data_IF_167894561671
#
_entry.id   IF_167894561671
#
_cell.length_a   1.000
_cell.length_b   1.000
_cell.length_c   1.000
_cell.angle_alpha   90.00
_cell.angle_beta   90.00
_cell.angle_gamma   90.00
#
_symmetry.space_group_name_H-M   'P 1'
#
loop_
_entity.id
_entity.type
_entity.pdbx_description
1 polymer ?
#
# COMPACT_ATOMS: atom_id res chain seq x y z
N UNK A 1 20.19 2.38 -5.21
CA UNK A 1 20.01 3.33 -5.33
C UNK A 1 18.67 3.35 -5.02
N UNK A 2 18.64 4.89 -4.28
CA UNK A 2 17.41 5.20 -4.29
C UNK A 2 16.08 5.62 -5.15
N UNK A 3 15.12 5.13 -5.30
CA UNK A 3 14.18 5.39 -6.08
C UNK A 3 13.59 6.63 -6.33
N UNK A 4 13.51 7.58 -7.28
CA UNK A 4 12.33 8.87 -7.22
C UNK A 4 11.70 8.78 -7.88
N UNK A 5 10.41 9.87 -7.49
CA UNK A 5 9.02 9.76 -7.51
C UNK A 5 8.89 9.61 -9.45
N UNK A 6 8.06 8.91 -9.44
CA UNK A 6 7.57 8.26 -10.86
C UNK A 6 8.46 7.27 -11.52
N UNK A 7 9.48 7.16 -11.11
CA UNK A 7 11.03 6.18 -11.33
C UNK A 7 9.84 4.38 -11.66
N UNK A 8 8.89 4.33 -10.50
CA UNK A 8 8.28 3.24 -10.84
C UNK A 8 6.71 3.57 -10.88
N UNK A 9 6.12 4.10 -11.56
CA UNK A 9 4.81 5.10 -11.75
C UNK A 9 3.70 4.64 -11.37
N UNK A 10 4.02 4.56 -10.01
CA UNK A 10 3.03 4.27 -8.91
C UNK A 10 1.68 2.61 -9.17
N UNK A 11 2.30 2.13 -9.94
CA UNK A 11 1.44 1.75 -10.62
C UNK A 11 0.22 1.90 -11.69
N UNK A 12 0.52 2.91 -12.49
CA UNK A 12 -0.02 3.37 -13.45
C UNK A 12 0.06 2.79 -15.06
N UNK A 13 0.05 1.41 -14.67
CA UNK A 13 -0.37 1.24 -15.97
C UNK A 13 -0.71 -0.42 -15.16
N UNK A 14 -1.84 0.10 -14.36
CA UNK A 14 -2.22 -1.24 -13.35
C UNK A 14 -2.27 -2.93 -14.21
N UNK A 15 -2.94 -2.36 -15.27
CA UNK A 15 -2.28 -3.68 -16.58
C UNK A 15 -1.38 -3.26 -18.22
N UNK A 16 -1.07 -1.96 -18.35
CA UNK A 16 -0.83 -1.76 -19.34
C UNK A 16 0.94 -1.37 -19.96
N UNK A 17 2.06 -2.29 -19.49
CA UNK A 17 3.06 -2.46 -20.14
C UNK A 17 3.79 -1.60 -20.51
N UNK A 18 4.08 -0.31 -20.38
CA UNK A 18 4.69 0.93 -20.75
C UNK A 18 5.43 1.90 -19.88
N UNK A 19 6.66 2.02 -19.80
CA UNK A 19 6.91 3.21 -18.78
C UNK A 19 6.89 4.54 -19.46
N UNK A 20 5.93 5.67 -18.45
CA UNK A 20 5.54 6.62 -18.41
C UNK A 20 6.71 7.87 -18.00
N UNK A 21 6.79 9.31 -18.44
CA UNK A 21 7.43 9.59 -17.93
C UNK A 21 6.98 10.43 -16.97
N UNK A 22 7.98 11.29 -15.50
CA UNK A 22 7.14 11.71 -14.23
C UNK A 22 6.83 12.91 -15.03
N UNK A 23 7.11 13.69 -15.85
CA UNK A 23 6.47 14.82 -16.01
C UNK A 23 5.22 14.85 -17.07
N UNK A 24 4.93 13.31 -18.00
CA UNK A 24 3.31 13.31 -17.92
C UNK A 24 2.78 12.67 -16.71
N UNK A 25 2.87 11.81 -15.64
CA UNK A 25 2.00 11.59 -14.93
C UNK A 25 1.69 12.82 -14.09
N UNK A 26 2.49 13.50 -14.17
CA UNK A 26 2.20 15.11 -13.30
C UNK A 26 0.46 15.41 -13.61
N UNK A 27 0.92 15.98 -14.57
CA UNK A 27 -0.19 16.37 -16.22
C UNK A 27 -1.32 15.27 -15.71
N UNK A 28 -1.50 14.18 -15.92
CA UNK A 28 -2.85 13.35 -16.38
C UNK A 28 -3.55 13.37 -14.83
N UNK A 29 -2.76 13.20 -13.50
CA UNK A 29 -2.81 13.21 -12.31
C UNK A 29 -2.71 14.14 -11.96
N UNK A 30 -3.29 15.76 -12.64
CA UNK A 30 -4.34 17.11 -11.68
C UNK A 30 -5.66 16.47 -11.64
N UNK A 31 -6.41 15.42 -12.06
CA UNK A 31 -7.33 15.46 -11.50
C UNK A 31 -7.45 14.28 -10.81
N UNK A 32 -6.81 13.16 -10.09
CA UNK A 32 -6.54 12.07 -8.82
C UNK A 32 -5.20 13.14 -7.93
N UNK A 33 -5.25 14.01 -8.03
CA UNK A 33 -3.98 14.86 -7.00
C UNK A 33 -4.34 13.96 -5.38
N UNK A 34 -5.47 14.19 -4.85
CA UNK A 34 -5.40 13.26 -3.53
C UNK A 34 -5.38 12.06 -3.48
N UNK A 35 -4.80 11.15 -4.72
CA UNK A 35 -5.29 9.60 -4.35
C UNK A 35 -3.70 8.92 -4.45
N UNK A 36 -2.87 9.13 -5.49
CA UNK A 36 -1.67 8.98 -5.71
C UNK A 36 -0.65 9.88 -6.18
N UNK A 37 -0.03 10.55 -5.40
CA UNK A 37 1.21 11.35 -5.51
C UNK A 37 2.07 10.18 -5.30
N UNK A 38 3.06 10.07 -5.85
CA UNK A 38 4.29 9.60 -5.19
C UNK A 38 4.82 9.90 -3.92
N UNK A 39 3.81 9.45 -2.45
CA UNK A 39 3.73 9.78 -1.81
C UNK A 39 5.47 9.45 -1.04
N UNK A 40 5.58 10.75 -0.14
CA UNK A 40 7.55 10.84 0.68
C UNK A 40 7.44 8.77 1.30
N UNK A 41 5.92 8.22 1.20
CA UNK A 41 5.96 6.53 1.51
C UNK A 41 7.03 5.90 0.41
N UNK A 42 6.96 6.30 -0.92
CA UNK A 42 7.58 5.42 -1.51
C UNK A 42 9.26 6.06 -1.93
N UNK A 43 9.78 7.22 -1.71
CA UNK A 43 10.56 7.88 -1.63
C UNK A 43 11.53 7.44 -0.86
N UNK A 44 10.96 7.04 0.61
CA UNK A 44 11.77 6.79 1.48
C UNK A 44 11.77 5.52 2.28
N UNK A 45 10.65 4.45 1.53
CA UNK A 45 10.81 3.36 1.91
C UNK A 45 11.64 2.18 1.66
N UNK A 46 12.79 1.42 2.28
CA UNK A 46 13.17 0.80 2.34
C UNK A 46 13.12 -0.34 0.91
N UNK A 47 14.05 -0.39 -0.04
CA UNK A 47 13.74 -1.52 -0.94
C UNK A 47 13.63 -3.01 -0.96
N UNK A 48 13.88 -3.46 0.58
CA UNK A 48 13.78 -4.64 1.30
C UNK A 48 12.18 -5.22 1.31
N UNK A 49 11.60 -3.90 1.51
CA UNK A 49 9.77 -4.39 1.46
C UNK A 49 9.03 -4.16 0.29
N UNK A 50 7.88 -5.34 0.40
CA UNK A 50 7.03 -5.07 -0.66
C UNK A 50 5.76 -4.54 0.09
N UNK A 51 5.77 -3.51 -0.54
CA UNK A 51 3.90 -2.75 -0.58
C UNK A 51 2.90 -3.22 -1.42
N UNK A 52 1.49 -3.12 -0.98
CA UNK A 52 0.38 -3.38 -1.84
C UNK A 52 0.55 -2.81 -3.18
N UNK A 53 0.00 -3.45 -4.32
CA UNK A 53 0.05 -2.56 -5.47
C UNK A 53 -1.49 -1.74 -5.18
N UNK A 54 -2.51 -2.64 -4.47
CA UNK A 54 -3.71 -1.73 -4.53
C UNK A 54 -4.43 -1.72 -3.11
N UNK A 55 -5.35 -0.97 -2.22
CA UNK A 55 -5.62 -1.03 -1.09
C UNK A 55 -6.67 -2.23 -0.97
N UNK A 56 -7.44 -3.28 -2.30
CA UNK A 56 -8.09 -4.32 -1.83
C UNK A 56 -7.66 -5.39 -1.84
N UNK A 57 -8.28 -6.42 -0.64
CA UNK A 57 -7.62 -7.45 -0.87
C UNK A 57 -8.14 -8.36 -1.72
N UNK A 58 -7.15 -9.31 -2.01
CA UNK A 58 -6.39 -9.55 -3.09
C UNK A 58 -8.00 -10.43 -3.53
N UNK A 59 -8.91 -10.48 -4.38
CA UNK A 59 -9.47 -12.04 -4.96
C UNK A 59 -8.29 -12.35 -5.87
N UNK A 60 -8.31 -14.16 -5.40
CA UNK A 60 -7.32 -15.18 -6.51
C UNK A 60 -7.50 -14.79 -7.49
N UNK A 61 -6.38 -14.52 -8.38
CA UNK A 61 -6.47 -14.45 -9.55
C UNK A 61 -6.58 -13.13 -10.04
N UNK A 62 -6.35 -12.04 -8.98
CA UNK A 62 -5.93 -10.46 -9.60
C UNK A 62 -5.25 -9.75 -9.37
N UNK A 63 -4.42 -9.42 -10.20
CA UNK A 63 -3.62 -8.67 -9.99
C UNK A 63 -3.23 -7.13 -8.68
N UNK A 64 -4.23 -7.04 -8.44
CA UNK A 64 -4.37 -5.77 -7.91
C UNK A 64 -4.32 -5.81 -6.16
N UNK A 65 -4.23 -7.35 -6.06
CA UNK A 65 -3.92 -7.47 -4.74
C UNK A 65 -2.86 -7.85 -4.03
N UNK A 66 -1.89 -7.66 -5.45
CA UNK A 66 -0.37 -8.25 -5.36
C UNK A 66 0.09 -6.96 -4.69
N UNK A 67 1.42 -7.33 -4.11
CA UNK A 67 2.39 -6.79 -3.51
C UNK A 67 3.54 -6.53 -4.66
N UNK A 68 4.63 -5.62 -4.27
CA UNK A 68 5.90 -5.16 -5.13
C UNK A 68 6.44 -3.95 -4.70
N UNK A 69 7.66 -4.22 -4.70
CA UNK A 69 9.27 -3.31 -4.52
C UNK A 69 9.89 -2.79 -5.72
N UNK A 70 10.87 -1.63 -4.84
CA UNK A 70 11.84 -2.11 -5.88
C UNK A 70 12.83 -2.57 -5.34
N UNK A 71 13.49 -3.05 -6.11
CA UNK A 71 14.92 -3.84 -6.23
C UNK A 71 15.92 -2.75 -7.04
N UNK A 72 17.44 -3.68 -6.91
CA UNK A 72 18.81 -3.06 -6.97
C UNK A 72 18.67 -3.59 -8.78
N UNK A 73 19.05 -2.80 -9.62
CA UNK A 73 19.03 -2.90 -11.40
C UNK A 73 19.64 -4.43 -11.41
N UNK A 74 20.66 -4.94 -10.50
CA UNK A 74 21.26 -6.34 -10.76
C UNK A 74 20.19 -7.23 -10.07
N UNK A 75 19.37 -6.74 -9.86
CA UNK A 75 18.28 -8.14 -9.21
C UNK A 75 17.87 -8.79 -10.59
N UNK A 76 18.13 -10.01 -10.72
CA UNK A 76 17.66 -10.89 -12.65
C UNK A 76 16.14 -11.81 -11.64
N UNK A 77 15.87 -11.58 -10.64
CA UNK A 77 14.61 -12.47 -9.92
C UNK A 77 13.47 -11.27 -9.70
N UNK A 78 12.73 -10.55 -11.06
CA UNK A 78 11.98 -9.86 -10.85
C UNK A 78 10.60 -10.30 -10.71
N UNK A 79 10.06 -11.31 -10.04
CA UNK A 79 8.76 -11.98 -10.03
C UNK A 79 7.79 -11.94 -11.74
N UNK A 80 7.97 -10.99 -13.04
CA UNK A 80 7.16 -10.13 -13.68
C UNK A 80 7.11 -9.11 -13.72
N UNK A 81 8.47 -8.27 -13.01
CA UNK A 81 8.61 -7.05 -12.93
C UNK A 81 9.57 -6.51 -13.94
N UNK A 82 9.92 -5.50 -13.89
CA UNK A 82 11.12 -5.02 -15.08
C UNK A 82 12.40 -4.21 -14.58
N UNK A 83 13.21 -3.83 -15.33
CA UNK A 83 14.72 -2.60 -15.26
C UNK A 83 13.94 -1.65 -16.00
N UNK A 84 14.28 -0.32 -15.04
CA UNK A 84 14.23 0.88 -15.44
C UNK A 84 14.71 0.78 -17.20
N UNK A 85 14.06 1.89 -17.49
CA UNK A 85 14.72 1.43 -19.09
C UNK A 85 14.79 0.60 -20.05
N UNK A 86 14.44 -0.81 -19.62
CA UNK A 86 14.18 -1.65 -20.74
C UNK A 86 13.30 -0.90 -21.88
N UNK A 87 13.41 -1.37 -23.00
CA UNK A 87 12.82 -1.17 -24.16
C UNK A 87 10.78 -1.40 -23.70
N UNK A 88 10.26 -0.83 -24.32
CA UNK A 88 9.22 -1.13 -24.41
C UNK A 88 8.70 -3.02 -25.23
N UNK A 89 8.25 -3.77 -24.78
CA UNK A 89 8.52 -5.01 -24.92
C UNK A 89 7.26 -6.12 -26.19
N UNK A 90 6.41 -4.90 -26.76
CA UNK A 90 5.99 -4.84 -27.83
C UNK A 90 5.79 -3.48 -28.81
N UNK A 91 6.07 -3.85 -30.43
CA UNK A 91 6.20 -3.19 -31.37
C UNK A 91 5.38 -1.98 -31.13
N UNK A 92 3.64 -2.30 -30.87
CA UNK A 92 2.88 -1.28 -31.09
C UNK A 92 3.15 -0.23 -29.42
N UNK A 93 3.62 -0.60 -27.90
CA UNK A 93 4.40 -0.05 -27.33
C UNK A 93 5.29 1.39 -27.89
N UNK A 94 6.41 0.71 -28.21
CA UNK A 94 7.46 1.12 -29.00
C UNK A 94 6.81 2.48 -29.85
N UNK A 95 5.71 2.29 -30.75
CA UNK A 95 5.16 2.69 -31.72
C UNK A 95 4.73 3.74 -30.81
N UNK A 96 3.48 3.84 -30.07
CA UNK A 96 2.63 4.89 -28.66
C UNK A 96 3.93 5.49 -27.61
N UNK A 97 5.06 4.90 -27.60
CA UNK A 97 6.17 6.20 -27.14
C UNK A 97 6.36 7.17 -27.94
N UNK A 98 6.77 6.05 -29.01
CA UNK A 98 7.41 7.39 -30.37
C UNK A 98 6.47 8.35 -30.46
N UNK A 99 5.18 7.84 -30.73
CA UNK A 99 4.18 9.08 -31.31
C UNK A 99 3.31 9.89 -30.51
N UNK A 100 3.50 9.75 -29.35
CA UNK A 100 3.51 10.57 -27.97
C UNK A 100 4.75 11.31 -27.82
N UNK A 101 5.95 11.05 -27.96
CA UNK A 101 6.92 11.95 -28.12
C UNK A 101 7.35 11.87 -26.30
N UNK A 102 7.59 10.28 -26.01
CA UNK A 102 7.95 9.79 -24.77
C UNK A 102 9.07 9.55 -24.89
N UNK A 103 10.01 10.73 -23.92
CA UNK A 103 11.44 10.44 -23.75
C UNK A 103 11.44 8.98 -22.91
N UNK A 104 12.05 7.47 -23.12
CA UNK A 104 12.16 6.59 -22.55
C UNK A 104 13.00 7.27 -21.16
N UNK A 105 12.58 6.68 -20.01
CA UNK A 105 13.26 6.50 -18.89
C UNK A 105 14.46 6.02 -19.06
N UNK A 106 15.79 7.02 -18.57
CA UNK A 106 17.11 6.24 -18.99
C UNK A 106 17.32 5.48 -18.22
N UNK A 107 17.84 4.61 -18.57
CA UNK A 107 18.62 3.14 -17.41
C UNK A 107 19.01 3.91 -16.05
N UNK A 108 17.91 3.24 -15.27
CA UNK A 108 18.11 3.77 -13.78
C UNK A 108 18.83 2.81 -13.06
N UNK A 109 19.66 3.09 -11.69
CA UNK A 109 20.18 1.92 -11.14
C UNK A 109 19.11 0.89 -10.25
N UNK A 110 18.09 1.17 -10.55
CA UNK A 110 16.59 0.68 -9.77
C UNK A 110 15.91 -0.22 -10.76
N UNK A 111 14.84 -1.14 -10.31
CA UNK A 111 14.24 -1.98 -11.30
C UNK A 111 12.90 -2.36 -10.23
N UNK A 112 12.12 -2.76 -11.02
CA UNK A 112 10.86 -3.09 -9.84
C UNK A 112 10.35 -4.63 -9.63
N UNK A 113 9.93 -5.45 -8.49
CA UNK A 113 9.61 -6.92 -8.56
C UNK A 113 8.06 -7.00 -8.35
N UNK A 114 7.22 -7.66 -9.22
CA UNK A 114 6.39 -8.43 -8.08
C UNK A 114 6.58 -9.19 -7.65
N UNK A 115 6.28 -9.07 -5.86
CA UNK A 115 6.69 -9.98 -4.79
C UNK A 115 5.67 -11.04 -4.66
N UNK A 116 6.51 -11.77 -4.39
CA UNK A 116 5.46 -13.82 -4.18
C UNK A 116 5.25 -13.73 -3.02
N UNK A 117 3.82 -14.01 -2.49
CA UNK A 117 2.95 -13.93 -1.46
C UNK A 117 4.46 -15.14 -0.62
N UNK A 118 3.94 -14.95 0.62
CA UNK A 118 4.75 -15.71 1.82
C UNK A 118 4.18 -16.98 2.12
N UNK A 119 3.15 -16.77 1.21
CA UNK A 119 2.70 -18.94 1.18
C UNK A 119 3.13 -19.48 0.11
N UNK A 120 3.82 -19.05 -0.13
CA UNK A 120 4.43 -19.86 -1.50
C UNK A 120 5.98 -20.55 -0.99
N UNK A 121 6.41 -21.56 -0.81
CA UNK A 121 8.03 -22.40 -0.21
C UNK A 121 9.06 -21.28 -0.81
N UNK A 122 9.43 -20.52 -1.13
CA UNK A 122 10.19 -19.75 -1.88
C UNK A 122 11.10 -19.43 -0.38
N UNK A 123 12.14 -18.39 -0.73
CA UNK A 123 13.26 -17.62 0.06
C UNK A 123 12.32 -16.29 -0.70
N UNK A 124 11.44 -15.79 0.84
CA UNK A 124 10.51 -15.05 0.53
C UNK A 124 10.63 -13.38 0.64
N UNK A 125 9.94 -13.14 -0.42
CA UNK A 125 10.38 -11.21 -0.41
C UNK A 125 9.17 -11.01 0.75
N UNK A 126 9.80 -9.93 1.69
CA UNK A 126 9.28 -9.09 2.94
C UNK A 126 8.29 -7.82 2.49
N UNK A 127 6.93 -8.66 2.77
CA UNK A 127 5.67 -8.20 2.92
C UNK A 127 5.49 -6.98 3.65
N UNK A 128 4.91 -5.59 3.69
CA UNK A 128 4.50 -4.81 4.79
C UNK A 128 2.91 -5.14 5.12
N UNK A 129 2.50 -5.67 4.50
CA UNK A 129 1.39 -6.55 5.24
C UNK A 129 1.09 -7.97 5.94
N UNK A 130 2.41 -8.31 6.02
CA UNK A 130 2.66 -9.28 6.92
C UNK A 130 3.36 -9.33 7.99
N UNK A 131 3.86 -7.75 8.37
CA UNK A 131 3.94 -7.48 9.06
C UNK A 131 3.16 -7.30 10.41
N UNK A 132 3.64 -7.53 11.90
CA UNK A 132 3.08 -6.49 12.70
C UNK A 132 2.30 -5.42 12.86
N UNK A 133 1.50 -5.15 13.48
CA UNK A 133 0.93 -3.30 12.84
C UNK A 133 1.87 -2.06 13.46
N UNK A 134 2.33 -3.07 14.95
CA UNK A 134 3.81 -2.02 15.48
C UNK A 134 4.79 -1.85 15.26
N UNK A 135 5.19 -2.73 13.84
CA UNK A 135 6.10 -2.84 13.03
C UNK A 135 6.22 -1.75 11.72
N UNK A 136 4.64 -2.25 11.67
CA UNK A 136 4.32 -0.77 10.16
C UNK A 136 4.46 0.63 10.99
N UNK A 137 4.19 0.45 11.77
CA UNK A 137 4.24 1.82 12.85
C UNK A 137 5.38 2.66 13.22
N UNK A 138 6.24 1.30 13.51
CA UNK A 138 7.80 1.63 13.68
C UNK A 138 8.61 2.31 12.53
N UNK A 139 8.10 1.81 11.41
CA UNK A 139 8.40 2.09 10.34
C UNK A 139 8.39 3.13 9.50
N UNK A 140 6.45 3.61 9.59
CA UNK A 140 6.16 5.10 9.41
C UNK A 140 6.54 6.15 10.45
N UNK A 141 7.04 6.05 11.47
CA UNK A 141 7.83 6.91 12.46
C UNK A 141 9.74 7.07 12.01
N UNK A 142 9.92 5.70 11.30
CA UNK A 142 11.47 5.44 10.72
C UNK A 142 11.68 6.50 9.63
N UNK A 143 10.10 6.59 8.75
CA UNK A 143 10.37 7.10 7.40
C UNK A 143 10.17 8.47 7.65
N UNK A 144 9.29 8.93 8.67
CA UNK A 144 8.29 10.05 8.41
C UNK A 144 7.56 10.32 7.81
N UNK A 145 6.62 9.25 7.27
CA UNK A 145 5.58 9.48 6.34
C UNK A 145 4.32 9.54 7.13
N UNK A 146 3.26 10.00 6.24
CA UNK A 146 1.68 10.10 6.74
C UNK A 146 1.51 8.81 6.94
N UNK A 147 1.16 8.64 8.21
CA UNK A 147 0.35 7.63 8.55
C UNK A 147 -0.75 6.98 7.75
N UNK A 148 -1.73 7.69 7.44
CA UNK A 148 -2.89 7.15 6.58
C UNK A 148 -2.16 6.49 4.97
N UNK A 149 -1.07 7.24 4.73
CA UNK A 149 -0.44 6.64 3.63
C UNK A 149 0.16 5.29 3.80
N UNK A 150 1.26 5.23 4.69
CA UNK A 150 1.75 4.35 5.16
C UNK A 150 0.99 3.02 5.79
N UNK A 151 -0.05 3.28 6.23
CA UNK A 151 -0.89 1.84 6.40
C UNK A 151 -1.63 1.63 5.26
N UNK A 152 -2.47 2.54 4.43
CA UNK A 152 -2.55 2.09 3.24
C UNK A 152 -1.62 1.19 2.19
N UNK A 153 -0.74 1.63 2.23
CA UNK A 153 0.31 1.08 1.65
C UNK A 153 0.59 -0.34 1.66
N UNK A 154 0.91 -0.71 3.06
CA UNK A 154 1.40 -1.54 4.00
C UNK A 154 0.22 -2.93 4.11
N UNK A 155 -0.95 -2.06 4.40
CA UNK A 155 -2.02 -3.43 5.52
C UNK A 155 -3.46 -3.35 4.13
N UNK A 156 -3.75 -4.30 4.21
CA UNK A 156 -5.16 -5.04 3.58
C UNK A 156 -6.41 -4.00 4.01
N UNK A 157 -7.07 -3.76 2.99
CA UNK A 157 -8.00 -2.70 3.34
C UNK A 157 -9.16 -3.73 2.53
N UNK A 158 -10.35 -3.65 4.12
CA UNK A 158 -11.49 -4.63 3.57
C UNK A 158 -12.83 -4.04 3.23
N UNK A 159 -12.68 -2.38 2.79
CA UNK A 159 -13.68 -2.36 2.05
C UNK A 159 -14.86 -2.05 3.17
N UNK A 160 -15.04 -2.39 4.44
CA UNK A 160 -16.02 -2.30 5.40
C UNK A 160 -15.84 -1.29 6.51
N UNK A 161 -16.95 -0.62 6.21
CA UNK A 161 -16.82 0.23 6.97
C UNK A 161 -17.50 0.35 8.50
N UNK A 162 -16.56 1.46 9.65
CA UNK A 162 -16.83 1.36 10.75
C UNK A 162 -17.94 1.17 11.13
N UNK A 163 -19.11 2.01 10.96
CA UNK A 163 -20.47 2.22 11.26
C UNK A 163 -21.16 1.14 10.90
N UNK A 164 -20.68 -0.17 10.05
CA UNK A 164 -21.60 -1.15 9.92
C UNK A 164 -20.96 -2.31 11.13
N UNK A 165 -19.80 -2.29 11.88
CA UNK A 165 -19.56 -3.07 12.63
C UNK A 165 -18.96 -2.57 13.58
N UNK A 166 -19.54 -1.54 14.33
CA UNK A 166 -19.32 -1.03 15.65
C UNK A 166 -19.99 -1.13 16.28
N UNK A 167 -21.40 -2.00 16.70
CA UNK A 167 -22.16 -2.87 17.28
C UNK A 167 -22.10 -4.16 17.43
N UNK A 168 -21.51 -5.35 16.68
CA UNK A 168 -20.86 -6.04 16.78
C UNK A 168 -19.74 -6.22 17.04
N UNK A 169 -18.82 -5.05 16.77
CA UNK A 169 -17.19 -5.31 17.37
C UNK A 169 -17.38 -5.03 18.78
N UNK A 170 -18.17 -4.07 19.35
CA UNK A 170 -17.90 -3.89 20.87
C UNK A 170 -18.82 -4.85 22.00
N UNK A 171 -19.78 -5.05 21.27
CA UNK A 171 -20.27 -6.44 21.78
C UNK A 171 -19.33 -7.59 22.02
N UNK A 172 -18.44 -7.87 21.31
CA UNK A 172 -17.56 -8.56 20.87
C UNK A 172 -18.47 -10.20 20.24
N UNK A 173 -19.22 -9.63 19.22
CA UNK A 173 -19.58 -10.84 18.79
C UNK A 173 -19.16 -10.71 17.42
N UNK A 174 -18.25 -11.42 17.65
CA UNK A 174 -17.05 -11.66 16.19
C UNK A 174 -17.58 -12.34 15.08
N UNK A 175 -18.88 -13.39 15.48
CA UNK A 175 -19.13 -14.09 14.47
C UNK A 175 -20.09 -12.98 13.67
N UNK A 176 -20.79 -12.04 14.11
CA UNK A 176 -21.45 -11.56 13.23
C UNK A 176 -20.14 -10.36 12.11
N UNK A 177 -19.10 -10.25 11.98
CA UNK A 177 -18.67 -9.43 11.43
C UNK A 177 -18.67 -9.98 10.10
N UNK A 178 -17.91 -9.46 9.23
CA UNK A 178 -17.68 -9.85 7.67
C UNK A 178 -16.86 -10.71 7.58
N UNK A 179 -17.08 -11.93 6.66
CA UNK A 179 -15.87 -12.52 6.90
C UNK A 179 -15.13 -12.50 6.36
N UNK A 180 -14.50 -11.37 5.25
CA UNK A 180 -13.10 -10.73 5.27
C UNK A 180 -12.67 -10.38 6.88
N UNK A 181 -13.17 -10.12 7.41
CA UNK A 181 -12.44 -9.50 8.78
C UNK A 181 -12.60 -10.78 9.81
N UNK A 182 -13.34 -11.29 9.97
CA UNK A 182 -13.02 -13.11 10.57
C UNK A 182 -12.14 -13.41 10.18
N UNK A 183 -11.37 -13.25 8.83
CA UNK A 183 -10.34 -14.11 8.21
C UNK A 183 -9.43 -13.53 8.57
N UNK A 184 -8.52 -12.22 8.57
CA UNK A 184 -8.15 -11.80 9.24
C UNK A 184 -7.49 -11.47 10.49
N UNK A 185 -8.99 -11.58 11.51
CA UNK A 185 -8.73 -11.57 12.29
C UNK A 185 -8.41 -13.44 13.34
N UNK A 186 -8.48 -14.13 12.76
CA UNK A 186 -8.16 -15.54 13.14
C UNK A 186 -6.75 -15.79 13.01
N UNK A 187 -6.34 -15.18 11.20
CA UNK A 187 -4.81 -15.07 11.27
C UNK A 187 -3.90 -14.43 11.74
N UNK A 188 -4.51 -13.73 12.30
CA UNK A 188 -3.72 -12.15 13.25
C UNK A 188 -3.20 -11.04 12.06
N UNK A 189 -3.97 -11.32 11.02
CA UNK A 189 -3.38 -10.16 9.97
C UNK A 189 -3.43 -8.77 10.42
N UNK A 190 -3.16 -7.74 9.84
CA UNK A 190 -3.82 -6.39 10.17
C UNK A 190 -4.58 -6.12 9.08
N UNK A 191 -5.74 -5.98 9.57
CA UNK A 191 -6.87 -5.23 8.42
C UNK A 191 -6.97 -3.60 8.44
N UNK A 192 -7.42 -3.01 7.52
CA UNK A 192 -8.02 -1.40 7.67
C UNK A 192 -9.24 -1.26 7.32
N UNK A 193 -9.87 -0.71 8.21
CA UNK A 193 -11.70 -0.67 8.42
C UNK A 193 -11.97 0.94 8.55
N UNK A 194 -12.63 1.30 6.98
CA UNK A 194 -12.50 2.83 6.81
C UNK A 194 -13.61 3.10 7.78
N UNK A 195 -13.78 4.66 7.81
CA UNK A 195 -14.57 5.14 8.84
C UNK A 195 -15.79 6.10 8.05
N UNK A 196 -15.27 6.00 6.71
CA UNK A 196 -16.08 7.07 5.58
C UNK A 196 -15.79 6.36 4.27
N UNK A 197 -16.44 7.26 3.23
CA UNK A 197 -16.10 6.58 1.83
C UNK A 197 -14.83 7.41 1.25
N UNK A 198 -14.11 6.94 0.49
CA UNK A 198 -12.68 6.98 0.27
C UNK A 198 -11.74 7.53 1.27
N UNK A 199 -11.72 6.66 2.29
CA UNK A 199 -10.46 6.60 3.83
C UNK A 199 -10.45 8.00 3.50
N UNK A 200 -11.21 9.37 4.04
CA UNK A 200 -10.30 10.10 4.52
C UNK A 200 -11.13 10.24 5.88
N UNK A 201 -10.50 11.12 6.62
CA UNK A 201 -10.24 10.88 8.12
C UNK A 201 -9.92 10.15 9.08
N UNK A 202 -10.61 9.53 10.14
CA UNK A 202 -9.90 8.90 10.62
C UNK A 202 -9.88 7.45 10.30
N UNK A 203 -8.53 7.00 10.78
CA UNK A 203 -8.64 4.92 10.07
C UNK A 203 -8.33 4.43 11.12
N UNK A 204 -8.88 3.04 11.17
CA UNK A 204 -9.21 1.69 12.13
C UNK A 204 -8.28 0.89 11.82
N UNK A 205 -7.62 0.34 12.48
CA UNK A 205 -6.70 -0.86 11.78
C UNK A 205 -7.50 -2.08 13.13
N UNK A 206 -7.42 -3.08 12.69
CA UNK A 206 -8.18 -4.15 13.43
C UNK A 206 -6.86 -5.30 13.15
N UNK A 207 -6.24 -5.97 14.89
CA UNK A 207 -4.92 -7.02 14.68
C UNK A 207 -5.72 -7.67 15.70
N UNK A 208 -6.16 -8.86 15.25
CA UNK A 208 -6.98 -9.94 16.39
C UNK A 208 -8.32 -9.09 16.91
N UNK A 209 -8.04 -8.64 18.27
CA UNK A 209 -8.81 -8.50 18.67
C UNK A 209 -8.71 -6.77 18.95
N UNK A 210 -7.47 -6.50 19.10
CA UNK A 210 -7.08 -4.91 19.16
C UNK A 210 -7.57 -4.02 17.98
N UNK A 211 -8.09 -2.88 18.54
CA UNK A 211 -8.52 -1.84 17.68
C UNK A 211 -7.28 -0.85 17.59
N UNK A 212 -6.93 -0.35 16.76
CA UNK A 212 -5.66 0.47 16.31
C UNK A 212 -6.45 1.65 15.86
N UNK A 213 -6.49 2.82 16.63
CA UNK A 213 -7.29 4.61 15.87
C UNK A 213 -6.29 5.04 15.55
N UNK A 214 -5.93 6.02 14.19
CA UNK A 214 -5.72 6.43 13.91
C UNK A 214 -6.12 8.00 13.61
N UNK A 215 -6.11 8.74 14.66
CA UNK A 215 -6.99 9.63 14.89
C UNK A 215 -6.55 11.16 14.17
N UNK A 216 -6.88 11.68 12.95
CA UNK A 216 -6.15 12.67 12.31
C UNK A 216 -6.85 13.90 13.03
N UNK A 217 -5.83 14.83 13.25
CA UNK A 217 -5.75 15.92 14.30
C UNK A 217 -5.19 16.98 13.65
N UNK A 218 -6.02 17.34 12.94
CA UNK A 218 -5.17 19.13 11.93
C UNK A 218 -5.08 20.39 13.09
N UNK A 219 -3.77 20.06 13.34
CA UNK A 219 -2.92 21.77 14.27
C UNK A 219 -2.57 20.63 15.49
N UNK A 220 -2.53 19.33 15.79
CA UNK A 220 -1.69 18.65 16.58
C UNK A 220 -0.77 17.55 16.07
N UNK A 221 0.40 17.75 16.28
CA UNK A 221 1.31 17.09 16.10
C UNK A 221 1.28 15.39 16.73
N UNK A 222 1.57 14.05 16.42
CA UNK A 222 1.94 13.11 16.93
C UNK A 222 2.88 12.57 16.60
N UNK A 223 3.95 12.85 16.73
CA UNK A 223 5.07 11.84 16.06
C UNK A 223 5.86 13.05 14.68
N UNK A 224 6.06 12.41 13.59
CA UNK A 224 6.23 13.05 12.49
C UNK A 224 4.88 13.12 11.31
N UNK A 225 4.05 12.72 12.46
CA UNK A 225 2.50 13.26 11.54
C UNK A 225 1.15 13.66 12.33
N UNK A 226 -0.04 14.34 11.34
CA UNK A 226 -0.97 15.13 12.38
C UNK A 226 -1.73 13.64 12.42
N UNK A 227 -1.67 12.44 12.67
CA UNK A 227 -2.55 11.24 13.00
C UNK A 227 -2.12 10.75 14.56
N UNK A 228 -2.68 10.59 15.21
CA UNK A 228 -2.11 10.37 17.17
C UNK A 228 -3.21 9.10 16.95
N UNK A 229 -2.30 8.16 17.58
CA UNK A 229 -2.63 6.48 17.88
C UNK A 229 -2.83 6.35 19.00
N UNK A 230 -3.75 5.68 18.88
CA UNK A 230 -4.48 5.03 20.43
C UNK A 230 -4.82 3.24 19.98
N UNK A 231 -4.85 2.61 21.50
CA UNK A 231 -4.46 1.45 20.81
C UNK A 231 -5.58 0.87 21.94
N UNK A 232 -6.47 0.29 21.96
CA UNK A 232 -8.21 -0.29 22.65
C UNK A 232 -8.07 -1.95 22.21
N UNK A 233 -7.98 -2.57 23.81
CA UNK A 233 -8.52 -4.10 23.60
C UNK A 233 -10.16 -4.50 23.48
N UNK A 234 -10.31 -5.22 22.86
CA UNK A 234 -11.87 -5.70 23.06
C UNK A 234 -12.40 -5.35 24.19
N UNK A 235 -11.79 -5.72 25.44
CA UNK A 235 -12.32 -5.75 26.53
C UNK A 235 -12.54 -4.15 27.36
N UNK A 236 -12.30 -3.18 26.46
CA UNK A 236 -11.78 -1.58 26.89
C UNK A 236 -13.33 -0.90 26.61
N UNK A 237 -13.79 -1.65 25.52
CA UNK A 237 -15.11 -0.99 24.80
C UNK A 237 -16.06 -0.94 25.35
N UNK A 238 -16.52 -1.70 26.54
CA UNK A 238 -17.43 -1.61 27.48
C UNK A 238 -17.01 -0.40 28.53
N UNK A 239 -16.72 0.61 28.62
CA UNK A 239 -16.20 1.74 28.80
C UNK A 239 -16.50 3.01 28.04
N UNK A 240 -16.69 2.74 26.57
CA UNK A 240 -16.71 3.85 26.10
C UNK A 240 -18.02 4.29 25.60
#
# INVERSE_FOLDING_TARGET
>A
GRALCGEGAELWATQSRVAIPATELRDQYDYWRVLLPCDDFYKRLDHDYCANIGHSTPTEGQWFGGTWCYVSSECQDLGGGRRLGDPPISLSERAAAYFQGRRLVEPGNVSWKICTPSTKMVKQDRQLRDLPVEEVFALMDRLETDAAITVKHSLLNSWVFWHDIEAPYQSGDFAALPQVLRDAMSKRQAIIVDTQAGGTGNLLVLSGKELHVLEHRPGMKCGPTNYCRKVYAAEQFQEL
#
